data_IF_517863960117
#
_entry.id   IF_517863960117
#
_cell.length_a   1.000
_cell.length_b   1.000
_cell.length_c   1.000
_cell.angle_alpha   90.00
_cell.angle_beta   90.00
_cell.angle_gamma   90.00
#
_symmetry.space_group_name_H-M   'P 1'
#
loop_
_entity.id
_entity.type
_entity.pdbx_description
1 polymer ?
#
# COMPACT_ATOMS: atom_id res chain seq x y z
N UNK A 1 17.98 0.69 -4.79
CA UNK A 1 17.54 1.40 -6.45
C UNK A 1 18.01 2.08 -7.48
N UNK A 2 18.17 1.82 -8.46
CA UNK A 2 18.90 2.68 -9.52
C UNK A 2 17.30 3.65 -10.13
N UNK A 3 17.69 4.87 -10.82
CA UNK A 3 16.60 5.28 -11.09
C UNK A 3 15.65 4.78 -12.28
N UNK A 4 16.29 3.70 -12.90
CA UNK A 4 15.31 2.61 -13.58
C UNK A 4 14.26 2.11 -13.19
N UNK A 5 14.62 1.38 -12.16
CA UNK A 5 14.23 0.80 -11.09
C UNK A 5 12.75 1.22 -10.05
N UNK A 6 12.76 2.41 -10.15
CA UNK A 6 12.17 3.59 -9.33
C UNK A 6 11.43 4.09 -10.22
N UNK A 7 11.24 4.60 -11.92
CA UNK A 7 10.59 4.78 -13.10
C UNK A 7 10.11 3.65 -12.93
N UNK A 8 10.02 2.16 -13.23
CA UNK A 8 9.43 1.10 -13.65
C UNK A 8 8.60 0.84 -12.10
N UNK A 9 9.35 0.83 -10.57
CA UNK A 9 8.20 0.95 -9.75
C UNK A 9 6.75 2.06 -9.29
N UNK A 10 7.07 2.94 -9.77
CA UNK A 10 6.48 4.22 -9.95
C UNK A 10 5.30 3.39 -10.88
N UNK A 11 6.06 2.89 -11.99
CA UNK A 11 4.70 2.73 -12.97
C UNK A 11 3.81 1.18 -12.73
N UNK A 12 4.46 0.55 -12.38
CA UNK A 12 3.80 -1.15 -11.51
C UNK A 12 2.89 -0.44 -10.16
N UNK A 13 3.30 0.45 -9.91
CA UNK A 13 2.79 0.86 -8.63
C UNK A 13 1.26 1.62 -8.91
N UNK A 14 1.18 2.50 -10.18
CA UNK A 14 -0.21 3.44 -10.71
C UNK A 14 -0.91 2.28 -11.20
N UNK A 15 -0.20 1.28 -12.42
CA UNK A 15 -0.89 0.24 -12.76
C UNK A 15 -1.95 -0.69 -11.30
N UNK A 16 -1.30 -1.02 -10.44
CA UNK A 16 -1.77 -1.49 -9.49
C UNK A 16 -2.82 -1.11 -9.10
N UNK A 17 -2.52 0.31 -8.09
CA UNK A 17 -3.61 1.42 -8.00
C UNK A 17 -4.78 1.19 -8.72
N UNK A 18 -4.59 1.28 -9.69
CA UNK A 18 -5.48 1.26 -11.17
C UNK A 18 -6.41 0.39 -10.80
N UNK A 19 -5.72 -0.91 -11.31
CA UNK A 19 -6.79 -2.15 -10.97
C UNK A 19 -7.44 -2.52 -10.04
N UNK A 20 -6.85 -1.94 -8.30
CA UNK A 20 -7.46 -1.94 -7.13
C UNK A 20 -8.84 -1.22 -7.67
N UNK A 21 -8.97 -0.21 -7.57
CA UNK A 21 -10.14 1.01 -7.88
C UNK A 21 -10.99 0.71 -8.93
N UNK A 22 -10.35 -0.24 -9.66
CA UNK A 22 -11.45 -0.57 -11.02
C UNK A 22 -12.16 -1.72 -10.48
N UNK A 23 -11.60 -2.68 -9.41
CA UNK A 23 -12.00 -4.11 -8.48
C UNK A 23 -13.21 -3.72 -7.61
N UNK A 24 -13.08 -2.66 -7.17
CA UNK A 24 -13.93 -2.05 -5.89
C UNK A 24 -15.32 -1.30 -6.64
N UNK A 25 -15.11 -0.25 -8.06
CA UNK A 25 -15.36 0.40 -8.33
C UNK A 25 -17.18 0.36 -8.55
N UNK A 26 -18.11 1.22 -8.44
CA UNK A 26 -19.35 1.17 -8.42
C UNK A 26 -19.94 -0.29 -7.00
N UNK A 27 -19.03 -0.31 -6.12
CA UNK A 27 -19.66 -1.03 -5.10
C UNK A 27 -20.47 0.52 -4.07
N UNK A 28 -21.52 -0.15 -3.43
CA UNK A 28 -22.13 0.84 -2.49
C UNK A 28 -21.42 0.93 -1.08
N UNK A 29 -21.75 1.81 -0.14
CA UNK A 29 -21.37 1.31 0.91
C UNK A 29 -21.85 0.41 1.96
N UNK A 30 -23.05 -0.48 1.82
CA UNK A 30 -23.41 -1.55 2.23
C UNK A 30 -22.39 -2.98 1.28
N UNK A 31 -22.12 -2.80 0.51
CA UNK A 31 -21.35 -4.18 -0.38
C UNK A 31 -20.27 -3.67 0.30
N UNK A 32 -19.29 -2.64 0.34
CA UNK A 32 -18.12 -2.19 1.18
C UNK A 32 -18.01 -2.35 2.69
N UNK A 33 -18.84 -2.54 3.13
CA UNK A 33 -19.26 -2.57 4.88
C UNK A 33 -19.61 -3.99 4.79
N UNK A 34 -19.47 -5.11 3.89
CA UNK A 34 -20.09 -6.29 4.23
C UNK A 34 -19.34 -7.19 4.44
N UNK A 35 -19.99 -8.01 5.79
CA UNK A 35 -19.10 -8.64 6.69
C UNK A 35 -19.13 -9.81 6.00
N UNK A 36 -17.93 -10.89 6.17
CA UNK A 36 -17.63 -12.30 5.61
C UNK A 36 -17.32 -13.49 6.06
N UNK A 37 -17.76 -14.98 6.32
CA UNK A 37 -17.36 -16.10 7.30
C UNK A 37 -16.25 -15.93 6.91
N UNK A 38 -15.46 -15.90 8.13
CA UNK A 38 -14.02 -16.21 8.20
C UNK A 38 -13.57 -15.71 7.90
N UNK A 39 -13.67 -14.06 7.95
CA UNK A 39 -12.51 -12.97 7.36
C UNK A 39 -12.73 -11.67 8.47
N UNK A 40 -11.24 -11.32 8.67
CA UNK A 40 -11.33 -10.73 9.18
C UNK A 40 -11.60 -9.15 8.94
N UNK A 41 -11.58 -8.93 7.91
CA UNK A 41 -12.03 -7.62 7.23
C UNK A 41 -13.39 -7.54 6.23
N UNK A 42 -14.33 -6.56 6.13
CA UNK A 42 -14.97 -6.01 4.89
C UNK A 42 -13.99 -5.39 3.96
N UNK A 43 -14.48 -5.39 3.06
CA UNK A 43 -13.67 -4.59 2.04
C UNK A 43 -13.44 -3.76 2.32
N UNK A 44 -13.89 -3.09 2.79
CA UNK A 44 -13.42 -1.38 3.10
C UNK A 44 -12.65 -1.56 3.96
N UNK A 45 -12.20 -2.11 5.04
CA UNK A 45 -11.47 -2.92 6.10
C UNK A 45 -9.99 -3.25 5.24
N UNK A 46 -10.19 -3.94 4.23
CA UNK A 46 -9.09 -4.28 3.22
C UNK A 46 -8.43 -3.27 2.64
N UNK A 47 -9.38 -2.59 1.75
CA UNK A 47 -8.86 -1.34 1.70
C UNK A 47 -8.23 -0.10 2.60
N UNK A 48 -8.67 0.33 3.43
CA UNK A 48 -7.55 0.40 4.61
C UNK A 48 -6.19 -0.20 5.19
N UNK A 49 -6.78 -1.15 5.46
CA UNK A 49 -5.42 -1.95 5.12
C UNK A 49 -4.29 -2.19 4.33
N UNK A 50 -4.66 -1.77 3.49
CA UNK A 50 -3.78 -1.86 2.06
C UNK A 50 -2.73 -0.09 2.23
N UNK A 51 -3.85 0.55 2.48
CA UNK A 51 -2.97 1.81 2.67
C UNK A 51 -2.34 2.10 4.02
N UNK A 52 -2.74 1.20 5.14
CA UNK A 52 -2.22 1.32 6.74
C UNK A 52 -0.69 0.82 6.18
N UNK A 53 -0.74 -0.72 5.60
CA UNK A 53 0.65 -1.28 5.23
C UNK A 53 1.46 -0.56 4.62
N UNK A 54 1.32 -0.01 3.02
CA UNK A 54 2.36 1.76 2.86
C UNK A 54 2.45 2.10 3.59
N UNK A 55 2.04 2.63 5.01
CA UNK A 55 2.75 3.64 5.79
C UNK A 55 3.39 2.87 6.67
N UNK A 56 3.26 1.36 7.32
CA UNK A 56 4.05 0.76 7.83
C UNK A 56 5.62 0.42 7.39
N UNK A 57 5.21 0.25 5.76
CA UNK A 57 6.59 0.17 5.24
C UNK A 57 7.58 1.45 5.36
N UNK A 58 7.00 1.95 5.12
CA UNK A 58 7.69 3.57 4.74
C UNK A 58 8.17 3.71 6.28
N UNK A 59 7.25 3.30 7.35
CA UNK A 59 7.83 3.51 9.06
C UNK A 59 8.99 2.81 8.91
N UNK A 60 9.41 1.86 8.23
CA UNK A 60 10.80 1.02 8.56
C UNK A 60 11.88 1.41 8.40
N UNK A 61 11.81 2.51 7.44
CA UNK A 61 12.81 3.65 7.20
C UNK A 61 12.78 5.00 7.73
N UNK A 62 11.83 4.98 8.32
CA UNK A 62 11.75 6.61 9.07
C UNK A 62 11.35 7.24 8.34
N UNK A 63 10.38 7.30 7.40
CA UNK A 63 10.34 8.01 6.25
C UNK A 63 8.57 8.14 6.12
N UNK A 64 7.78 7.82 7.10
CA UNK A 64 6.44 8.11 6.68
C UNK A 64 5.94 8.87 7.35
N UNK A 65 4.71 9.34 6.91
CA UNK A 65 3.81 10.22 7.89
C UNK A 65 3.85 9.89 8.90
N UNK A 66 3.70 11.79 9.83
CA UNK A 66 2.71 11.66 11.03
C UNK A 66 1.51 11.16 11.35
N UNK A 67 1.28 9.96 11.89
CA UNK A 67 0.02 9.36 12.16
C UNK A 67 -1.66 10.30 12.09
N UNK A 68 -0.99 11.23 12.45
CA UNK A 68 -2.17 12.28 12.65
C UNK A 68 -2.47 12.90 11.08
N UNK A 69 -1.81 12.91 10.41
CA UNK A 69 -1.99 13.13 8.63
C UNK A 69 -2.35 11.99 7.79
N UNK A 70 -2.08 10.99 8.28
CA UNK A 70 -3.00 9.40 8.02
C UNK A 70 -4.71 9.27 7.80
N UNK A 71 -5.45 9.37 7.09
CA UNK A 71 -6.84 9.32 7.14
C UNK A 71 -7.10 8.24 7.71
N UNK A 72 -8.64 8.29 8.25
CA UNK A 72 -9.17 6.78 8.52
C UNK A 72 -9.82 6.32 7.45
N UNK A 73 -10.67 6.99 6.61
CA UNK A 73 -10.95 6.68 5.64
C UNK A 73 -10.59 5.63 4.43
N UNK A 74 -11.16 4.68 4.15
CA UNK A 74 -10.16 3.97 3.72
C UNK A 74 -9.83 4.61 2.01
N UNK A 75 -10.65 5.09 1.05
CA UNK A 75 -9.84 5.54 0.10
C UNK A 75 -9.00 6.87 0.06
N UNK A 76 -9.44 7.64 1.08
CA UNK A 76 -8.49 8.98 1.44
C UNK A 76 -7.24 8.07 2.14
N UNK A 77 -7.47 7.10 2.80
CA UNK A 77 -5.80 6.76 3.22
C UNK A 77 -5.56 5.91 2.13
N UNK A 78 -5.85 5.24 1.33
CA UNK A 78 -4.99 5.02 -0.03
C UNK A 78 -4.34 6.46 -0.88
N UNK A 79 -5.33 7.10 -1.09
CA UNK A 79 -4.40 8.36 -1.70
C UNK A 79 -3.42 9.05 -0.75
N UNK A 80 -3.47 9.29 0.15
CA UNK A 80 -2.72 9.61 1.08
C UNK A 80 -1.30 8.83 1.34
N UNK A 81 -1.18 7.67 1.20
CA UNK A 81 -0.39 6.41 1.67
C UNK A 81 0.70 6.45 0.25
N UNK A 82 -0.24 6.21 -0.79
CA UNK A 82 0.50 6.55 -1.99
C UNK A 82 0.92 7.78 -2.51
N UNK A 83 0.68 8.91 -2.31
CA UNK A 83 1.16 10.08 -2.43
C UNK A 83 2.74 9.86 -2.23
N UNK A 84 2.70 9.78 -0.51
CA UNK A 84 3.34 9.87 0.37
C UNK A 84 4.87 8.70 -0.37
N UNK A 85 4.12 7.74 -0.76
CA UNK A 85 5.62 6.47 -1.29
C UNK A 85 5.69 7.08 -2.53
N UNK A 86 4.98 7.61 -3.46
CA UNK A 86 5.33 8.65 -5.00
C UNK A 86 6.56 9.26 -4.46
N UNK A 87 6.61 10.39 -3.47
CA UNK A 87 6.90 11.43 -2.98
C UNK A 87 8.45 10.72 -2.43
N UNK A 88 8.42 9.98 -1.48
CA UNK A 88 9.87 9.48 -1.00
C UNK A 88 10.62 8.39 -2.31
N UNK A 89 9.87 7.99 -2.76
CA UNK A 89 10.77 6.76 -3.72
C UNK A 89 11.90 7.17 -4.66
N UNK A 90 11.54 8.59 -5.58
CA UNK A 90 12.91 9.22 -6.07
C UNK A 90 13.73 9.39 -5.09
N UNK A 91 14.01 9.79 -3.91
CA UNK A 91 14.82 10.39 -3.06
C UNK A 91 15.90 9.20 -2.16
N UNK A 92 15.37 7.30 -2.91
CA UNK A 92 15.59 6.64 -2.83
C UNK A 92 16.68 6.33 -3.52
N UNK A 93 16.86 6.86 -4.15
CA UNK A 93 18.11 6.27 -5.86
C UNK A 93 19.19 6.18 -5.17
N UNK A 94 19.95 5.36 -5.75
CA UNK A 94 21.16 4.75 -4.98
C UNK A 94 21.47 4.87 -3.29
N UNK A 95 20.27 4.78 -2.69
CA UNK A 95 20.79 4.60 -1.22
C UNK A 95 20.86 3.19 -0.90
N UNK A 96 21.44 2.77 0.22
CA UNK A 96 22.06 1.44 0.61
C UNK A 96 21.95 2.01 2.31
N UNK A 97 20.54 1.99 2.49
CA UNK A 97 20.23 2.31 3.98
C UNK A 97 19.89 1.15 4.07
N UNK A 98 19.58 0.33 5.44
CA UNK A 98 19.51 -1.09 5.81
C UNK A 98 18.87 -0.66 7.42
N UNK A 99 17.17 -1.08 7.58
CA UNK A 99 16.90 -1.37 9.18
C UNK A 99 16.83 -2.36 9.18
N UNK A 100 17.41 -2.39 10.49
CA UNK A 100 16.59 -3.32 11.86
C UNK A 100 15.51 -3.69 12.37
N UNK A 101 14.64 -4.10 12.22
CA UNK A 101 12.94 -3.59 12.77
C UNK A 101 12.47 -5.26 13.22
N UNK A 102 12.66 -5.18 14.76
CA UNK A 102 11.97 -6.61 15.20
C UNK A 102 12.20 -8.14 14.11
N UNK A 103 13.70 -8.16 13.92
CA UNK A 103 14.13 -8.84 13.52
C UNK A 103 14.32 -9.15 12.34
N UNK A 104 14.12 -8.60 11.67
CA UNK A 104 13.66 -8.59 10.12
C UNK A 104 14.69 -6.99 9.18
N UNK A 105 15.06 -7.24 8.28
CA UNK A 105 16.27 -6.01 7.68
C UNK A 105 15.27 -5.47 6.29
N UNK A 106 15.23 -4.46 6.32
CA UNK A 106 14.30 -3.45 5.84
C UNK A 106 15.57 -2.36 4.46
N UNK A 107 15.04 -2.26 3.36
CA UNK A 107 15.44 -1.76 2.75
C UNK A 107 14.64 -0.47 1.90
N UNK A 108 15.24 -0.26 0.27
CA UNK A 108 14.08 0.63 -0.36
C UNK A 108 13.44 -0.43 -0.89
N UNK A 109 14.15 -1.21 -1.74
CA UNK A 109 13.97 -2.28 -2.39
C UNK A 109 13.25 -2.87 -1.91
N UNK A 110 12.93 -3.71 -0.71
CA UNK A 110 12.04 -4.32 0.12
C UNK A 110 10.65 -3.59 0.48
N UNK A 111 10.89 -2.35 0.57
CA UNK A 111 9.59 -1.26 0.82
C UNK A 111 9.16 -1.50 -0.51
N UNK A 112 9.48 -1.12 -1.35
CA UNK A 112 8.89 -1.29 -3.19
C UNK A 112 8.11 -2.47 -3.07
N UNK A 113 8.61 -3.27 -3.24
CA UNK A 113 8.51 -4.97 -3.32
C UNK A 113 7.45 -5.21 -2.42
N UNK A 114 7.45 -4.96 -1.47
CA UNK A 114 6.36 -5.19 -0.17
C UNK A 114 5.16 -4.54 -0.65
N UNK A 115 4.83 -3.45 -1.16
CA UNK A 115 3.82 -2.10 -1.37
C UNK A 115 3.39 -2.99 -2.36
N UNK A 116 4.11 -3.29 -4.02
CA UNK A 116 3.51 -4.33 -4.95
C UNK A 116 2.74 -5.72 -4.58
N UNK A 117 3.41 -6.13 -3.91
CA UNK A 117 3.17 -7.31 -3.78
C UNK A 117 2.14 -7.60 -2.38
N UNK A 118 1.86 -6.80 -1.48
CA UNK A 118 0.85 -6.76 -0.76
C UNK A 118 -0.29 -6.40 -1.55
N UNK A 119 -0.53 -5.24 -2.29
CA UNK A 119 -1.74 -4.74 -2.98
C UNK A 119 -2.15 -5.49 -4.30
N UNK A 120 -1.54 -6.09 -4.78
CA UNK A 120 -1.64 -7.77 -5.60
C UNK A 120 -2.30 -8.63 -4.62
N UNK A 121 -1.42 -8.77 -4.01
CA UNK A 121 -2.49 -10.05 -3.16
C UNK A 121 -3.59 -9.84 -2.68
N UNK A 122 -4.37 -8.69 -2.03
CA UNK A 122 -5.53 -8.46 -1.71
C UNK A 122 -6.36 -7.94 -2.59
N UNK A 123 -5.93 -7.88 -3.92
CA UNK A 123 -6.57 -7.44 -5.27
C UNK A 123 -7.37 -8.85 -5.14
N UNK A 124 -6.57 -9.94 -5.22
CA UNK A 124 -7.04 -11.00 -5.59
C UNK A 124 -8.39 -11.53 -4.23
N UNK A 125 -7.92 -11.11 -3.16
CA UNK A 125 -8.31 -11.52 -1.77
C UNK A 125 -9.75 -11.03 -2.12
N UNK A 126 -10.02 -9.49 -2.56
CA UNK A 126 -11.21 -8.42 -2.63
C UNK A 126 -11.94 -9.57 -3.85
N UNK A 127 -11.38 -9.65 -5.02
CA UNK A 127 -12.02 -10.84 -6.51
C UNK A 127 -12.85 -12.11 -5.24
N UNK A 128 -12.48 -12.51 -4.73
CA UNK A 128 -12.82 -14.06 -4.06
C UNK A 128 -13.91 -13.69 -3.39
N UNK A 129 -13.99 -12.33 -2.68
CA UNK A 129 -15.05 -11.74 -2.14
C UNK A 129 -16.40 -11.55 -2.72
N UNK A 130 -16.31 -11.36 -4.18
CA UNK A 130 -17.19 -10.91 -5.17
C UNK A 130 -17.38 -12.23 -5.47
#
# INVERSE_FOLDING_TARGET
LTATDIERGLKLLAWSREDLLKTVEGLDAKKLDQTYPNERWSIAGILKHIGGAECWYLDRLELALPREQIPGEPFARLKVSRARLNEVLPTLEGSKQVAGVDGELWSPRKVLRRALWHERDHIEHIRKLL
#
